data_IF_880870337228
#
_entry.id   IF_880870337228
#
_cell.length_a   1.000
_cell.length_b   1.000
_cell.length_c   1.000
_cell.angle_alpha   90.00
_cell.angle_beta   90.00
_cell.angle_gamma   90.00
#
_symmetry.space_group_name_H-M   'P 1'
#
loop_
_entity.id
_entity.type
_entity.pdbx_description
1 polymer ?
#
# COMPACT_ATOMS: atom_id res chain seq x y z
N UNK A 1 32.44 -0.91 6.65
CA UNK A 1 33.32 -0.57 7.98
C UNK A 1 31.63 -0.50 8.71
N UNK A 2 30.34 0.10 8.24
CA UNK A 2 29.01 0.51 8.95
C UNK A 2 28.39 -1.17 9.73
N UNK A 3 28.37 -2.12 8.70
CA UNK A 3 27.39 -2.97 9.75
C UNK A 3 28.20 -3.65 11.04
N UNK A 4 28.98 -4.08 11.21
CA UNK A 4 29.78 -4.61 12.39
C UNK A 4 29.40 -4.17 13.67
N UNK A 5 28.56 -3.39 14.07
CA UNK A 5 27.56 -2.23 14.98
C UNK A 5 26.84 -2.16 15.01
N UNK A 6 25.79 -2.42 13.75
CA UNK A 6 24.30 -2.75 13.97
C UNK A 6 23.68 -4.07 14.39
N UNK A 7 22.80 -3.36 15.76
CA UNK A 7 21.81 -4.58 16.22
C UNK A 7 20.65 -5.07 15.61
N UNK A 8 20.25 -5.98 14.16
CA UNK A 8 19.63 -6.31 13.73
C UNK A 8 18.08 -6.73 14.60
N UNK A 9 17.16 -6.27 14.34
CA UNK A 9 15.93 -6.53 14.79
C UNK A 9 14.93 -7.61 13.88
N UNK A 10 14.55 -9.19 14.60
CA UNK A 10 13.53 -10.22 14.09
C UNK A 10 12.37 -9.40 13.15
N UNK A 11 12.43 -8.27 13.04
CA UNK A 11 11.27 -7.99 12.34
C UNK A 11 11.47 -7.56 10.98
N UNK A 12 10.96 -7.69 9.82
CA UNK A 12 10.91 -7.45 8.57
C UNK A 12 9.61 -7.12 8.09
N UNK A 13 9.42 -6.07 6.98
CA UNK A 13 8.22 -5.81 6.51
C UNK A 13 8.57 -5.86 5.18
N UNK A 14 7.55 -6.09 4.17
CA UNK A 14 8.05 -6.07 2.66
C UNK A 14 7.26 -5.71 1.78
N UNK A 15 7.88 -4.67 1.22
CA UNK A 15 6.25 -4.00 0.41
C UNK A 15 6.73 -5.00 -0.95
N UNK A 16 5.39 -5.20 -1.94
CA UNK A 16 6.05 -6.12 -2.91
C UNK A 16 4.78 -4.96 -4.02
N UNK A 17 5.27 -4.75 -5.07
CA UNK A 17 4.34 -3.59 -5.76
C UNK A 17 3.08 -4.74 -6.71
N UNK A 18 3.49 -5.55 -6.52
CA UNK A 18 2.14 -6.38 -7.24
C UNK A 18 1.17 -7.41 -5.87
N UNK A 19 1.76 -7.66 -5.47
CA UNK A 19 1.48 -8.70 -4.05
C UNK A 19 0.88 -7.91 -2.68
N UNK A 20 1.49 -6.35 -2.49
CA UNK A 20 1.08 -5.46 -1.48
C UNK A 20 1.50 -5.55 -0.52
N UNK A 21 1.50 -5.93 1.23
CA UNK A 21 2.21 -5.93 2.26
C UNK A 21 2.69 -7.05 2.87
N UNK A 22 3.82 -7.71 3.45
CA UNK A 22 3.87 -8.97 4.47
C UNK A 22 4.74 -8.20 5.54
N UNK A 23 4.45 -9.26 6.86
CA UNK A 23 4.93 -8.87 7.76
C UNK A 23 5.73 -10.34 8.31
N UNK A 24 6.91 -10.31 8.57
CA UNK A 24 7.65 -11.40 9.06
C UNK A 24 8.04 -11.19 10.49
N UNK A 25 7.60 -11.85 11.48
CA UNK A 25 8.07 -11.82 12.88
C UNK A 25 9.31 -13.05 13.27
N UNK A 26 10.10 -12.80 14.23
CA UNK A 26 11.03 -13.65 14.44
C UNK A 26 12.15 -13.89 13.92
N UNK A 27 12.17 -13.30 13.02
CA UNK A 27 13.42 -13.52 11.60
C UNK A 27 14.68 -13.40 12.41
N UNK A 28 15.13 -14.96 12.29
CA UNK A 28 16.37 -15.47 12.37
C UNK A 28 17.16 -15.98 11.69
N UNK A 29 18.11 -14.84 11.03
CA UNK A 29 18.83 -15.43 9.61
C UNK A 29 19.99 -15.18 10.09
N UNK A 30 21.04 -14.91 9.23
CA UNK A 30 22.37 -14.78 9.53
C UNK A 30 22.95 -13.63 9.81
N UNK A 31 22.37 -12.83 10.54
CA UNK A 31 22.82 -11.66 11.11
C UNK A 31 23.30 -10.86 10.10
N UNK A 32 22.93 -10.72 8.56
CA UNK A 32 23.20 -9.95 7.78
C UNK A 32 22.58 -9.03 7.16
N UNK A 33 22.20 -8.08 6.93
CA UNK A 33 21.00 -6.96 6.27
C UNK A 33 21.12 -7.72 5.14
N UNK A 34 21.82 -8.05 4.20
CA UNK A 34 21.00 -8.34 2.48
C UNK A 34 21.00 -10.06 2.71
N UNK A 35 21.75 -10.87 3.27
CA UNK A 35 21.61 -12.23 3.44
C UNK A 35 20.12 -12.94 3.83
N UNK A 36 20.08 -11.93 5.19
CA UNK A 36 18.65 -12.29 5.26
C UNK A 36 17.53 -11.71 4.43
N UNK A 37 17.83 -10.44 3.92
CA UNK A 37 16.84 -10.13 2.67
C UNK A 37 16.58 -10.66 1.86
N UNK A 38 18.12 -11.42 1.01
CA UNK A 38 18.12 -12.10 -0.36
C UNK A 38 17.54 -13.68 -0.25
N UNK A 39 17.51 -14.03 1.26
CA UNK A 39 17.49 -15.63 1.71
C UNK A 39 15.39 -15.38 1.87
N UNK A 40 15.12 -14.36 1.88
CA UNK A 40 13.75 -14.24 2.30
C UNK A 40 13.34 -14.11 0.73
N UNK A 41 14.13 -13.25 -0.12
CA UNK A 41 13.31 -13.02 -1.37
C UNK A 41 13.61 -14.61 -2.09
N UNK A 42 14.43 -15.46 -2.00
CA UNK A 42 14.48 -16.75 -2.54
C UNK A 42 13.60 -17.64 -2.30
N UNK A 43 12.33 -17.28 -0.88
CA UNK A 43 11.52 -17.66 -0.60
C UNK A 43 10.01 -17.68 -0.68
N UNK A 44 10.05 -16.07 -1.21
CA UNK A 44 9.06 -15.68 -1.62
C UNK A 44 8.85 -15.46 -3.31
N UNK A 45 8.08 -16.53 -3.57
CA UNK A 45 7.75 -16.75 -5.03
C UNK A 45 7.10 -15.77 -5.82
N UNK A 46 6.16 -14.71 -5.67
CA UNK A 46 5.85 -14.09 -5.63
C UNK A 46 6.29 -12.67 -5.92
N UNK A 47 7.61 -12.67 -6.49
CA UNK A 47 8.02 -11.24 -5.97
C UNK A 47 8.24 -10.23 -7.87
N UNK A 48 7.96 -8.68 -7.87
CA UNK A 48 7.86 -8.02 -8.70
C UNK A 48 9.36 -7.25 -8.52
N UNK A 49 8.67 -6.14 -8.65
CA UNK A 49 9.87 -4.78 -7.70
C UNK A 49 9.62 -4.65 -6.33
N UNK A 50 9.96 -4.49 -5.34
CA UNK A 50 9.53 -3.86 -4.41
C UNK A 50 10.43 -3.48 -3.44
N UNK A 51 10.42 -3.44 -2.15
CA UNK A 51 11.33 -2.39 -0.67
C UNK A 51 11.07 -3.65 0.32
N UNK A 52 12.27 -3.74 0.93
CA UNK A 52 12.33 -4.38 2.27
C UNK A 52 12.28 -3.01 3.28
N UNK A 53 11.64 -3.14 4.97
CA UNK A 53 11.98 -2.72 5.76
C UNK A 53 12.13 -3.43 6.87
N UNK A 54 13.44 -2.78 7.56
CA UNK A 54 14.25 -3.86 8.96
C UNK A 54 14.32 -2.72 9.80
N UNK A 55 14.13 -2.48 10.87
CA UNK A 55 14.47 -2.16 12.30
C UNK A 55 15.55 -2.53 12.73
N UNK A 56 16.82 -1.41 13.10
CA UNK A 56 18.12 -1.15 12.92
C UNK A 56 18.44 -0.77 14.25
N UNK A 57 19.10 -1.19 15.12
CA UNK A 57 20.00 -0.27 16.16
C UNK A 57 21.72 -0.56 16.19
N UNK A 58 21.80 0.86 16.28
CA UNK A 58 23.37 1.41 16.43
C UNK A 58 23.64 1.95 17.98
N UNK A 59 24.37 1.44 19.13
CA UNK A 59 23.93 1.58 20.29
C UNK A 59 22.79 1.91 20.85
N UNK A 60 22.37 3.21 21.45
CA UNK A 60 21.22 3.93 21.42
C UNK A 60 20.21 4.34 20.51
N UNK A 61 21.07 4.51 19.65
CA UNK A 61 19.68 5.31 18.21
C UNK A 61 19.15 4.30 17.25
N UNK A 62 18.07 4.44 17.23
CA UNK A 62 17.12 3.28 16.62
C UNK A 62 17.01 3.80 15.14
N UNK A 63 16.93 2.79 13.76
CA UNK A 63 16.74 3.49 12.71
C UNK A 63 15.84 2.22 11.94
N UNK A 64 16.10 2.53 10.63
CA UNK A 64 16.05 1.83 9.45
C UNK A 64 16.76 1.12 8.34
N UNK A 65 16.86 -0.15 8.49
CA UNK A 65 17.44 -0.25 7.04
C UNK A 65 16.16 -0.55 5.48
N UNK A 66 16.57 -0.39 4.89
CA UNK A 66 15.26 -0.58 3.67
C UNK A 66 16.25 -0.73 2.27
N UNK A 67 15.75 -1.98 1.75
CA UNK A 67 16.30 -2.78 0.39
C UNK A 67 15.38 -2.71 -0.39
N UNK A 68 15.91 -1.98 -1.45
CA UNK A 68 15.16 -2.33 -2.79
C UNK A 68 15.69 -3.97 -3.90
N UNK A 69 14.43 -4.49 -3.99
CA UNK A 69 14.72 -5.62 -5.06
C UNK A 69 14.00 -5.36 -6.14
N UNK A 70 14.20 -5.80 -6.82
CA UNK A 70 13.87 -5.92 -8.63
C UNK A 70 13.31 -7.70 -9.20
N UNK A 71 12.42 -7.60 -9.98
CA UNK A 71 11.72 -9.01 -10.54
C UNK A 71 12.65 -9.62 -10.87
N UNK A 72 12.79 -10.97 -10.62
CA UNK A 72 13.16 -12.20 -11.04
C UNK A 72 14.90 -11.63 -10.80
N UNK A 73 15.23 -11.16 -9.73
CA UNK A 73 16.34 -10.71 -9.15
C UNK A 73 16.28 -11.38 -7.53
N UNK A 74 17.25 -12.67 -6.96
CA UNK A 74 16.89 -12.81 -5.76
C UNK A 74 18.11 -11.64 -4.74
N UNK A 75 18.45 -10.45 -5.04
CA UNK A 75 19.47 -9.59 -4.31
C UNK A 75 18.77 -8.39 -4.06
N UNK A 76 18.96 -7.62 -3.10
CA UNK A 76 19.38 -6.33 -3.07
C UNK A 76 19.96 -5.70 -4.11
N UNK A 77 18.77 -4.42 -4.50
CA UNK A 77 19.65 -3.44 -5.76
C UNK A 77 20.16 -2.29 -5.59
N UNK A 78 19.77 -1.56 -3.83
CA UNK A 78 19.76 -0.29 -3.52
C UNK A 78 18.89 -0.55 -2.13
N UNK A 79 20.22 0.10 -1.24
CA UNK A 79 19.98 0.35 0.19
C UNK A 79 20.50 1.21 0.78
N UNK A 80 19.54 2.14 1.42
CA UNK A 80 19.50 3.32 2.42
C UNK A 80 19.14 2.68 4.13
N UNK A 81 19.90 3.14 4.86
CA UNK A 81 20.11 3.44 5.72
C UNK A 81 19.61 4.65 6.66
N UNK A 82 18.62 4.75 7.75
CA UNK A 82 18.21 5.91 8.08
C UNK A 82 18.02 6.27 9.67
N UNK A 83 18.57 7.10 10.27
CA UNK A 83 18.14 7.37 11.63
C UNK A 83 17.80 8.34 12.09
N UNK A 84 16.60 9.08 11.16
CA UNK A 84 16.33 10.49 11.62
C UNK A 84 14.83 9.91 12.58
N UNK A 85 14.22 11.27 13.10
CA UNK A 85 12.90 10.73 14.03
C UNK A 85 12.10 10.09 13.46
N UNK A 86 11.93 10.24 11.97
CA UNK A 86 10.95 9.30 11.31
C UNK A 86 10.71 8.09 11.27
N UNK A 87 12.39 7.49 10.60
CA UNK A 87 12.74 6.63 10.59
C UNK A 87 12.97 5.85 12.29
N UNK A 88 13.53 6.36 13.20
CA UNK A 88 13.31 6.26 14.38
C UNK A 88 11.74 5.93 15.23
N UNK A 89 10.93 6.28 15.12
CA UNK A 89 9.61 6.95 15.08
C UNK A 89 8.78 5.51 15.23
N UNK A 90 9.40 4.75 13.84
CA UNK A 90 8.82 3.78 12.46
C UNK A 90 9.56 2.58 13.00
N UNK A 91 10.82 2.58 13.49
CA UNK A 91 11.84 1.62 14.24
C UNK A 91 10.99 1.01 15.04
N UNK A 92 11.17 1.79 16.13
CA UNK A 92 9.84 1.73 17.70
C UNK A 92 8.90 0.74 17.52
N UNK A 93 8.39 1.41 16.71
CA UNK A 93 7.15 0.82 16.77
C UNK A 93 6.85 -1.01 15.67
N UNK A 94 8.15 -1.14 14.89
CA UNK A 94 8.43 -2.28 14.68
C UNK A 94 9.06 -3.46 15.51
N UNK A 95 9.58 -2.40 16.86
CA UNK A 95 10.11 -2.92 17.65
C UNK A 95 9.25 -3.47 18.78
N UNK A 96 8.07 -3.03 18.97
CA UNK A 96 6.87 -3.32 19.97
C UNK A 96 6.33 -4.41 19.47
N UNK A 97 6.36 -4.21 18.31
CA UNK A 97 5.55 -5.06 17.00
C UNK A 97 6.22 -6.70 17.13
N UNK A 98 7.32 -6.37 17.61
CA UNK A 98 8.32 -7.48 17.55
C UNK A 98 7.89 -8.40 19.02
N UNK A 99 8.04 -7.75 20.20
CA UNK A 99 7.43 -7.98 21.26
C UNK A 99 6.28 -8.66 21.81
N UNK A 100 5.37 -8.07 20.91
CA UNK A 100 3.61 -8.92 20.78
C UNK A 100 3.23 -7.70 21.51
N UNK A 101 3.29 -6.57 21.97
CA UNK A 101 2.82 -5.07 22.58
C UNK A 101 1.95 -4.82 21.59
N UNK A 102 1.88 -4.76 20.34
CA UNK A 102 1.21 -4.38 19.26
C UNK A 102 1.15 -5.23 18.28
N UNK A 103 -0.55 -5.68 18.04
CA UNK A 103 -0.82 -6.64 17.04
C UNK A 103 -0.62 -6.67 16.06
N UNK A 104 -0.88 -7.41 14.91
CA UNK A 104 -0.44 -6.82 13.51
C UNK A 104 -1.32 -6.34 12.55
N UNK A 105 -2.91 -6.65 13.55
CA UNK A 105 -3.80 -5.85 12.90
C UNK A 105 -3.60 -4.65 13.17
N UNK A 106 -3.15 -3.73 14.12
CA UNK A 106 -2.97 -2.15 14.32
C UNK A 106 -1.49 -1.86 13.40
N UNK A 107 -0.58 -3.12 13.55
CA UNK A 107 0.78 -2.16 12.45
C UNK A 107 0.21 -1.93 10.85
N UNK A 108 -0.50 -3.60 10.75
CA UNK A 108 -0.94 -3.34 9.16
C UNK A 108 -1.68 -1.78 8.72
N UNK A 109 -2.69 -1.55 9.87
CA UNK A 109 -3.66 -0.27 9.48
C UNK A 109 -2.52 1.00 9.66
N UNK A 110 -1.97 0.99 10.36
CA UNK A 110 -0.45 2.23 10.16
C UNK A 110 0.62 1.79 8.59
N UNK A 111 0.95 0.86 8.76
CA UNK A 111 2.10 0.57 7.77
C UNK A 111 1.67 0.19 6.66
N UNK A 112 0.81 1.69 5.66
CA UNK A 112 0.51 1.91 4.71
C UNK A 112 1.70 2.68 4.02
N UNK A 113 1.73 2.43 2.30
CA UNK A 113 2.75 3.38 1.81
C UNK A 113 2.41 4.58 1.58
N UNK A 114 1.39 5.08 2.24
CA UNK A 114 1.01 6.79 1.85
C UNK A 114 1.88 7.09 3.93
N UNK A 115 1.67 6.15 4.50
CA UNK A 115 2.34 6.58 5.83
C UNK A 115 3.86 6.43 5.81
N UNK A 116 4.27 5.44 5.08
CA UNK A 116 5.74 5.39 5.31
C UNK A 116 6.43 6.68 4.16
N UNK A 117 5.46 6.96 2.90
CA UNK A 117 6.26 8.21 1.98
C UNK A 117 6.25 9.48 3.11
N UNK A 118 5.14 9.87 4.09
CA UNK A 118 5.20 10.60 4.62
C UNK A 118 6.30 10.49 5.94
N UNK A 119 6.67 9.97 6.85
CA UNK A 119 7.29 9.38 7.46
C UNK A 119 9.06 9.48 7.28
N UNK A 120 9.12 8.46 6.15
CA UNK A 120 10.69 8.49 5.70
C UNK A 120 10.89 9.04 4.43
N UNK A 121 10.33 10.79 4.81
CA UNK A 121 10.24 11.61 3.33
C UNK A 121 11.77 11.65 2.65
N UNK A 122 12.73 11.06 3.69
CA UNK A 122 14.30 11.13 3.21
C UNK A 122 14.70 9.54 2.38
N UNK A 123 13.83 8.77 2.10
CA UNK A 123 14.26 7.35 1.51
C UNK A 123 14.04 7.82 0.26
N UNK A 124 14.74 7.73 -0.75
CA UNK A 124 14.26 7.98 -2.42
C UNK A 124 13.84 6.10 -2.87
N UNK A 125 13.98 5.25 -1.96
CA UNK A 125 13.36 4.19 -2.51
C UNK A 125 12.02 4.18 -2.04
N UNK A 126 11.55 4.66 -1.24
CA UNK A 126 9.99 4.80 -0.81
C UNK A 126 9.64 6.00 -1.41
N UNK A 127 10.24 6.88 -1.53
CA UNK A 127 9.77 8.23 -1.92
C UNK A 127 8.85 7.67 -3.54
N UNK A 128 9.86 7.11 -4.63
CA UNK A 128 9.85 6.46 -5.81
C UNK A 128 8.96 5.32 -6.03
N UNK A 129 8.65 4.94 -5.03
CA UNK A 129 7.72 3.13 -5.14
C UNK A 129 6.61 3.28 -5.09
N UNK A 130 6.08 2.93 -5.98
CA UNK A 130 4.49 3.17 -6.47
C UNK A 130 4.01 1.47 -7.05
N UNK A 131 3.09 0.89 -6.14
CA UNK A 131 1.98 -0.04 -6.63
C UNK A 131 2.10 -0.59 -8.32
N UNK A 132 1.96 -1.35 -8.70
CA UNK A 132 1.42 -1.56 -10.14
C UNK A 132 0.19 -1.60 -10.46
N UNK A 133 -0.90 -1.61 -10.01
CA UNK A 133 -2.21 -2.14 -9.62
C UNK A 133 -2.45 -1.67 -8.14
N UNK A 134 -3.42 -0.71 -8.26
CA UNK A 134 -4.31 -0.61 -6.31
C UNK A 134 -4.50 -1.65 -5.72
N UNK A 135 -4.09 -2.08 -4.70
CA UNK A 135 -3.97 -3.33 -4.00
C UNK A 135 -5.80 -3.13 -3.53
N UNK A 136 -6.25 -3.81 -3.76
CA UNK A 136 -7.22 -4.37 -3.81
C UNK A 136 -8.00 -4.18 -2.17
N UNK A 137 -7.18 -4.13 -1.24
CA UNK A 137 -7.58 -3.57 0.53
C UNK A 137 -7.65 -2.28 0.69
N UNK A 138 -6.72 -1.67 0.06
CA UNK A 138 -6.47 0.25 -0.18
C UNK A 138 -7.70 0.46 -0.95
N UNK A 139 -8.27 -0.13 -2.20
CA UNK A 139 -9.26 0.05 -3.37
C UNK A 139 -10.13 0.16 -2.15
N UNK A 140 -11.05 -1.11 -2.01
CA UNK A 140 -12.23 -1.39 -0.96
C UNK A 140 -11.96 -0.56 -0.05
N UNK A 141 -11.32 -0.97 1.20
CA UNK A 141 -11.32 0.06 2.39
C UNK A 141 -10.84 1.58 2.86
N UNK A 142 -10.25 1.89 2.28
CA UNK A 142 -9.58 3.39 2.43
C UNK A 142 -9.65 4.30 1.33
N UNK A 143 -9.27 3.81 -0.24
CA UNK A 143 -9.30 4.91 -0.87
C UNK A 143 -10.35 6.11 -0.86
N UNK A 144 -9.87 7.49 -0.81
CA UNK A 144 -10.53 8.44 -1.03
C UNK A 144 -11.32 8.71 -2.33
N UNK A 145 -10.86 8.42 -3.14
CA UNK A 145 -11.46 8.84 -4.16
C UNK A 145 -12.73 7.92 -4.45
N UNK A 146 -13.01 6.89 -3.92
CA UNK A 146 -14.32 5.89 -4.13
C UNK A 146 -15.41 6.86 -3.14
N UNK A 147 -14.90 7.45 -2.02
CA UNK A 147 -16.30 8.05 -1.03
C UNK A 147 -16.28 9.88 -2.08
N UNK A 148 -15.47 10.21 -2.65
CA UNK A 148 -15.32 11.80 -3.26
C UNK A 148 -16.09 11.34 -4.15
N UNK A 149 -15.91 10.34 -4.93
CA UNK A 149 -17.15 10.06 -6.81
C UNK A 149 -18.53 9.90 -5.74
N UNK A 150 -18.94 9.09 -4.95
CA UNK A 150 -20.16 9.06 -4.76
C UNK A 150 -20.98 10.27 -3.91
N UNK A 151 -20.09 10.78 -2.90
CA UNK A 151 -20.56 12.00 -2.55
C UNK A 151 -20.86 13.55 -3.78
N UNK A 152 -19.88 13.09 -4.86
CA UNK A 152 -20.31 13.92 -6.39
C UNK A 152 -21.47 13.20 -6.89
N UNK A 153 -21.33 11.72 -6.75
CA UNK A 153 -23.05 11.64 -8.00
C UNK A 153 -23.96 11.82 -6.43
N UNK A 154 -24.00 12.21 -5.36
CA UNK A 154 -25.16 11.99 -4.83
C UNK A 154 -25.42 13.67 -4.74
N UNK A 155 -24.71 14.25 -5.04
CA UNK A 155 -25.16 16.17 -4.66
C UNK A 155 -25.49 16.63 -5.84
N UNK A 156 -24.65 15.50 -7.50
CA UNK A 156 -25.46 15.94 -8.67
C UNK A 156 -27.12 15.41 -8.97
N UNK A 157 -27.27 14.22 -8.61
CA UNK A 157 -28.15 13.40 -9.45
C UNK A 157 -29.03 13.57 -7.65
N UNK A 158 -30.50 13.31 -8.06
CA UNK A 158 -31.32 13.07 -6.92
C UNK A 158 -31.81 11.77 -6.62
N UNK A 159 -31.53 11.07 -5.22
CA UNK A 159 -31.24 9.62 -4.29
C UNK A 159 -32.52 8.93 -5.47
N UNK A 160 -32.28 7.72 -5.96
CA UNK A 160 -33.39 6.91 -6.99
C UNK A 160 -33.55 7.27 -8.13
N UNK A 161 -33.20 8.52 -8.56
CA UNK A 161 -33.03 8.60 -10.02
C UNK A 161 -32.25 7.38 -10.88
N UNK A 162 -32.76 7.13 -11.96
CA UNK A 162 -31.96 6.60 -13.33
C UNK A 162 -31.17 7.77 -13.85
N UNK A 163 -30.19 7.22 -13.49
CA UNK A 163 -29.09 8.50 -14.53
C UNK A 163 -28.19 7.19 -15.61
N UNK A 164 -28.06 8.11 -16.86
CA UNK A 164 -27.19 6.86 -17.95
C UNK A 164 -26.20 6.46 -17.21
N UNK A 165 -25.71 5.62 -17.79
CA UNK A 165 -24.23 5.05 -17.08
C UNK A 165 -22.88 5.77 -17.53
N UNK A 166 -23.16 7.03 -18.75
CA UNK A 166 -21.63 7.96 -19.31
C UNK A 166 -21.80 8.98 -18.34
N UNK A 167 -22.59 9.14 -17.91
CA UNK A 167 -23.02 11.02 -16.94
C UNK A 167 -22.55 9.93 -15.78
N UNK A 168 -22.30 9.03 -15.30
CA UNK A 168 -21.96 8.42 -14.23
C UNK A 168 -20.41 8.32 -14.54
N UNK A 169 -20.00 7.38 -15.73
CA UNK A 169 -18.53 7.66 -15.86
C UNK A 169 -17.70 8.96 -16.10
N UNK A 170 -18.51 10.05 -16.38
CA UNK A 170 -17.98 10.90 -16.52
C UNK A 170 -17.42 11.39 -15.21
N UNK A 171 -18.29 11.51 -14.11
CA UNK A 171 -17.85 11.74 -12.88
C UNK A 171 -16.71 10.87 -12.49
N UNK A 172 -17.01 9.37 -12.51
CA UNK A 172 -15.61 8.67 -12.28
C UNK A 172 -14.23 9.16 -12.64
N UNK A 173 -14.11 9.35 -14.72
CA UNK A 173 -12.88 10.18 -14.88
C UNK A 173 -12.51 11.21 -15.08
N UNK A 174 -13.46 12.15 -14.33
CA UNK A 174 -13.05 13.87 -13.59
C UNK A 174 -12.16 13.43 -12.37
N UNK A 175 -11.61 12.40 -11.92
CA UNK A 175 -10.81 12.47 -10.86
C UNK A 175 -9.59 11.94 -11.17
N UNK A 176 -8.50 12.89 -10.10
CA UNK A 176 -7.17 12.53 -10.71
C UNK A 176 -6.64 11.45 -10.12
N UNK A 177 -5.48 10.59 -10.72
CA UNK A 177 -5.05 9.28 -10.62
C UNK A 177 -4.07 9.54 -9.53
N UNK A 178 -4.30 8.44 -8.47
CA UNK A 178 -3.03 8.48 -7.32
C UNK A 178 -1.91 8.36 -7.50
N UNK A 179 -0.89 9.24 -7.06
CA UNK A 179 0.27 9.21 -7.47
C UNK A 179 1.03 8.16 -6.97
N UNK A 180 0.64 7.35 -5.79
CA UNK A 180 1.27 6.18 -5.93
C UNK A 180 1.22 4.55 -6.72
N UNK A 181 -0.15 5.29 -7.78
CA UNK A 181 -0.42 3.69 -8.52
C UNK A 181 -0.64 3.82 -10.04
N UNK A 182 0.13 2.82 -10.49
CA UNK A 182 0.25 3.08 -12.11
C UNK A 182 -1.15 2.73 -12.61
N UNK A 183 -1.87 1.76 -11.80
CA UNK A 183 -3.12 0.92 -12.99
C UNK A 183 -4.69 1.84 -11.55
N UNK A 184 -5.00 2.26 -11.92
CA UNK A 184 -6.42 2.62 -10.94
C UNK A 184 -7.89 1.80 -11.14
N UNK A 185 -8.14 1.10 -10.26
CA UNK A 185 -9.80 0.20 -10.67
C UNK A 185 -10.26 1.02 -11.26
N UNK A 186 -10.68 1.93 -11.10
CA UNK A 186 -11.63 3.13 -11.63
C UNK A 186 -11.27 3.99 -12.87
N UNK A 187 -9.89 3.96 -13.23
CA UNK A 187 -9.48 4.71 -14.46
C UNK A 187 -8.55 4.08 -15.60
N UNK A 188 -8.60 2.87 -15.35
CA UNK A 188 -7.53 1.51 -15.96
C UNK A 188 -8.74 0.45 -16.70
N UNK A 189 -10.03 0.30 -16.23
CA UNK A 189 -11.13 -0.17 -16.84
C UNK A 189 -11.18 0.25 -18.56
N UNK A 190 -11.63 -0.79 -19.34
CA UNK A 190 -11.40 -0.97 -20.68
C UNK A 190 -12.66 -0.21 -21.28
N UNK A 191 -13.31 -0.07 -20.41
CA UNK A 191 -14.98 0.69 -20.34
C UNK A 191 -15.91 0.91 -19.51
N UNK A 192 -16.24 2.11 -19.41
CA UNK A 192 -17.37 2.77 -18.43
C UNK A 192 -17.57 1.76 -17.40
N UNK A 193 -17.91 0.42 -17.70
CA UNK A 193 -19.29 -0.57 -17.16
C UNK A 193 -17.95 -0.88 -16.11
N UNK A 194 -17.22 -1.54 -15.96
CA UNK A 194 -16.19 -2.25 -14.99
C UNK A 194 -16.21 -1.08 -14.50
N UNK A 195 -15.49 0.38 -14.56
CA UNK A 195 -15.55 1.46 -13.43
C UNK A 195 -16.42 1.11 -12.68
N UNK A 196 -18.04 1.66 -12.96
CA UNK A 196 -18.89 1.47 -12.59
C UNK A 196 -19.34 0.43 -11.32
N UNK A 197 -19.10 -1.27 -11.84
CA UNK A 197 -18.95 -2.34 -11.23
C UNK A 197 -17.57 -1.89 -9.92
N UNK A 198 -16.53 -1.72 -10.43
CA UNK A 198 -16.11 -1.65 -9.24
C UNK A 198 -15.86 -0.38 -8.36
N UNK A 199 -16.42 0.88 -8.71
CA UNK A 199 -17.19 1.32 -7.52
C UNK A 199 -18.17 0.65 -6.90
N UNK A 200 -19.26 0.75 -7.85
CA UNK A 200 -19.88 -0.42 -6.80
C UNK A 200 -19.54 -1.32 -5.60
N UNK A 201 -19.18 -2.10 -6.05
CA UNK A 201 -18.28 -2.90 -5.49
C UNK A 201 -17.69 -2.86 -4.01
N UNK A 202 -17.28 -1.27 -4.16
CA UNK A 202 -16.20 -0.71 -3.46
C UNK A 202 -17.54 0.33 -2.43
N UNK A 203 -18.62 0.82 -2.76
CA UNK A 203 -19.84 1.55 -1.73
C UNK A 203 -20.18 0.68 -0.90
N UNK A 204 -20.90 -1.03 -1.48
CA UNK A 204 -21.22 -1.68 -0.77
C UNK A 204 -19.88 -2.47 0.22
N UNK A 205 -18.87 -2.92 -0.06
CA UNK A 205 -18.05 -3.09 0.84
C UNK A 205 -18.00 -2.32 2.48
N UNK A 206 -18.19 -0.75 1.69
CA UNK A 206 -18.14 0.15 2.76
C UNK A 206 -19.76 0.57 3.39
N UNK A 207 -20.36 0.06 2.94
CA UNK A 207 -21.64 -0.15 2.97
C UNK A 207 -22.06 1.64 3.39
N UNK A 208 -21.48 2.29 2.33
CA UNK A 208 -22.03 3.68 2.44
C UNK A 208 -23.05 4.19 1.15
N UNK A 209 -23.19 2.99 0.14
CA UNK A 209 -24.37 3.38 -0.62
C UNK A 209 -24.07 2.12 -2.10
N UNK A 210 -25.20 1.87 -2.85
CA UNK A 210 -24.69 1.52 -3.76
C UNK A 210 -25.21 2.17 -5.19
N UNK A 211 -25.09 1.49 -6.34
CA UNK A 211 -25.14 1.85 -7.46
C UNK A 211 -26.15 0.57 -8.36
N UNK A 212 -26.97 0.56 -8.44
CA UNK A 212 -27.53 -0.33 -9.17
C UNK A 212 -28.19 -0.37 -10.08
N UNK A 213 -27.67 -1.05 -11.36
CA UNK A 213 -27.66 -1.59 -13.04
C UNK A 213 -29.61 -1.89 -12.76
N UNK A 214 -30.40 -0.62 -13.60
CA UNK A 214 -31.73 -0.83 -13.56
C UNK A 214 -31.86 -1.59 -14.87
N UNK A 215 -31.58 -1.01 -15.76
CA UNK A 215 -31.92 -1.38 -17.49
C UNK A 215 -31.04 -0.90 -18.74
N UNK A 216 -31.02 -0.86 -19.99
CA UNK A 216 -30.53 -0.64 -21.14
C UNK A 216 -29.82 1.13 -20.76
N UNK A 217 -28.69 0.40 -19.90
CA UNK A 217 -27.88 1.91 -19.32
C UNK A 217 -27.84 2.69 -18.84
N UNK A 218 -28.55 2.75 -18.22
CA UNK A 218 -29.50 3.38 -16.88
C UNK A 218 -28.90 2.50 -15.66
N UNK A 219 -28.55 3.15 -14.84
CA UNK A 219 -27.72 3.15 -13.24
C UNK A 219 -29.20 4.05 -12.51
N UNK A 220 -29.57 3.47 -10.94
CA UNK A 220 -29.74 4.41 -10.07
C UNK A 220 -29.25 4.30 -9.03
N UNK A 221 -28.72 5.17 -8.37
CA UNK A 221 -27.85 5.83 -7.06
C UNK A 221 -28.64 6.22 -5.93
N UNK A 222 -28.37 5.10 -5.06
CA UNK A 222 -28.45 4.60 -3.60
C UNK A 222 -28.45 4.93 -2.28
#
# INVERSE_FOLDING_TARGET
MLQESLKLIGTIVLFDRDYGIFFFQDFKGYSSLIDDAEWLLERTPQRSWGFMIRPVASGERCGLWIGEYGPHVNQIIREELLFDEGSSALGRMLFDYMNHKVSERKIRRKMTLDFCKKKLCSSAIIQGFKYYACPVERFYKSCPHVERIYRSLKGKYVRGSRVHYSLVADVIFSVKQCEDILICPLLASSNAFEAIINLNRALRYRKIGEIKIADRNMVEIS
#
